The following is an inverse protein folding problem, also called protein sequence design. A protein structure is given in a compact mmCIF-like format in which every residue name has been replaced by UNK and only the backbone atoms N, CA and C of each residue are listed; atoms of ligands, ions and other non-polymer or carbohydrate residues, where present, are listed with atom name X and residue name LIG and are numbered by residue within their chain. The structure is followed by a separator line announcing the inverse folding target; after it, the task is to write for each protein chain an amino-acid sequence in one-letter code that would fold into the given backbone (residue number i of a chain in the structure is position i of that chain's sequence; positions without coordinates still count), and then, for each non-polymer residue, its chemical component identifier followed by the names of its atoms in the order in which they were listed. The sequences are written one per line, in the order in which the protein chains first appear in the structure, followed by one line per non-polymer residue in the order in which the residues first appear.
data_IF_011398613877
#
_entry.id   IF_011398613877
#
_cell.length_a   1.000
_cell.length_b   1.000
_cell.length_c   1.000
_cell.angle_alpha   90.00
_cell.angle_beta   90.00
_cell.angle_gamma   90.00
#
_symmetry.space_group_name_H-M   'P 1'
#
loop_
_entity.id
_entity.type
_entity.pdbx_description
1 polymer ?
#
# COMPACT_ATOMS: atom_id res chain seq x y z
N UNK A 1 1.33 6.65 10.01
CA UNK A 1 1.76 7.46 8.99
C UNK A 1 2.92 6.55 7.99
N UNK A 2 3.07 6.64 6.41
CA UNK A 2 3.66 5.80 6.05
C UNK A 2 5.11 6.80 5.19
N UNK A 3 6.54 6.62 5.85
CA UNK A 3 7.44 7.77 5.37
C UNK A 3 7.86 7.02 3.91
N UNK A 4 7.71 7.24 3.18
CA UNK A 4 8.40 6.76 1.66
C UNK A 4 9.55 7.18 0.99
N UNK A 5 9.82 7.51 0.13
CA UNK A 5 10.85 8.00 -0.62
C UNK A 5 10.32 7.68 -2.00
N UNK A 6 10.50 8.64 -3.62
CA UNK A 6 10.38 8.44 -4.58
C UNK A 6 11.63 7.69 -4.87
N UNK A 7 12.22 7.67 -4.26
CA UNK A 7 13.36 6.62 -4.97
C UNK A 7 13.31 5.27 -4.15
N UNK A 8 12.12 4.69 -3.59
CA UNK A 8 11.93 3.19 -3.00
C UNK A 8 11.71 2.27 -4.67
N UNK A 9 12.75 1.65 -4.23
CA UNK A 9 12.48 0.07 -4.76
C UNK A 9 12.33 -1.15 -4.02
N UNK A 10 12.37 -2.62 -4.76
CA UNK A 10 12.30 -3.30 -4.44
C UNK A 10 13.94 -3.92 -4.50
N UNK A 11 13.88 -4.85 -4.13
CA UNK A 11 15.31 -5.50 -3.59
C UNK A 11 15.26 -6.80 -5.12
N UNK A 12 16.54 -6.98 -5.17
CA UNK A 12 16.64 -8.27 -6.13
C UNK A 12 16.09 -9.21 -6.21
N UNK A 13 15.37 -9.41 -7.32
CA UNK A 13 14.25 -10.66 -7.20
C UNK A 13 13.14 -9.65 -6.94
N UNK A 14 12.79 -8.72 -7.09
CA UNK A 14 11.54 -7.75 -6.99
C UNK A 14 11.14 -7.91 -5.47
N UNK A 15 11.78 -8.06 -4.31
CA UNK A 15 11.46 -8.67 -3.01
C UNK A 15 11.77 -7.57 -1.96
N UNK A 16 10.98 -7.07 -1.46
CA UNK A 16 11.05 -6.54 -0.33
C UNK A 16 12.34 -6.73 0.72
N UNK A 17 12.68 -8.16 0.49
CA UNK A 17 13.74 -8.57 1.34
C UNK A 17 14.98 -8.13 0.32
N UNK A 18 14.93 -8.51 -0.81
CA UNK A 18 16.28 -8.60 -1.51
C UNK A 18 17.29 -7.59 -1.38
N UNK A 19 18.24 -7.42 -1.78
CA UNK A 19 19.12 -6.98 -1.73
C UNK A 19 19.29 -5.57 -2.21
N UNK A 20 19.64 -4.09 -1.48
CA UNK A 20 19.30 -3.04 -2.43
C UNK A 20 17.98 -2.73 -2.22
N UNK A 21 16.71 -2.89 -1.74
CA UNK A 21 15.38 -2.69 -1.36
C UNK A 21 15.72 -1.13 -0.72
N UNK A 22 14.57 -0.43 -1.15
CA UNK A 22 14.23 0.64 -0.45
C UNK A 22 13.56 0.82 0.24
N UNK A 23 12.78 0.93 1.59
CA UNK A 23 11.32 0.52 1.68
C UNK A 23 11.13 1.80 2.40
N UNK A 24 9.86 1.88 2.54
CA UNK A 24 9.11 3.07 3.44
C UNK A 24 9.25 2.26 4.81
N UNK A 25 9.46 3.56 6.10
CA UNK A 25 8.97 3.68 7.01
C UNK A 25 7.80 3.49 7.51
N UNK A 26 6.89 2.59 8.20
CA UNK A 26 5.70 3.26 8.79
C UNK A 26 5.28 3.06 10.32
N UNK A 27 4.97 4.12 10.61
CA UNK A 27 4.49 4.45 12.23
C UNK A 27 3.60 4.26 12.56
N UNK A 28 2.70 3.23 13.39
CA UNK A 28 1.31 3.34 13.87
C UNK A 28 1.17 4.12 15.00
N UNK A 29 0.66 5.26 15.18
CA UNK A 29 0.03 5.46 16.50
C UNK A 29 -1.43 4.88 17.08
N UNK A 30 -1.10 3.22 17.94
CA UNK A 30 -2.37 2.85 18.45
C UNK A 30 -3.09 3.67 19.33
N UNK A 31 -4.39 2.89 19.86
CA UNK A 31 -5.48 3.75 19.99
C UNK A 31 -4.92 3.39 22.22
N UNK A 32 -3.85 2.74 21.98
CA UNK A 32 -3.22 3.06 23.57
C UNK A 32 -2.39 4.01 23.98
N UNK A 33 -2.43 5.17 22.83
CA UNK A 33 -1.86 6.07 22.83
C UNK A 33 -0.27 6.02 22.83
N UNK A 34 0.72 6.79 23.97
CA UNK A 34 1.89 6.96 23.62
C UNK A 34 2.68 5.36 23.77
N UNK A 35 2.22 4.43 24.43
CA UNK A 35 3.03 3.30 24.85
C UNK A 35 2.65 2.15 23.87
N UNK A 36 1.78 2.74 22.72
CA UNK A 36 1.55 2.18 21.82
C UNK A 36 1.37 2.73 20.57
N UNK A 37 3.15 2.90 20.58
CA UNK A 37 3.85 3.50 19.09
C UNK A 37 4.60 2.18 18.27
N UNK A 38 4.04 1.92 17.18
CA UNK A 38 5.17 0.64 16.50
C UNK A 38 5.44 1.25 15.15
N UNK A 39 6.81 0.83 15.36
CA UNK A 39 7.29 1.11 13.94
C UNK A 39 7.01 -0.30 12.71
N UNK A 40 7.27 -0.12 11.63
CA UNK A 40 7.08 -1.34 10.12
C UNK A 40 7.60 -0.97 9.01
N UNK A 41 8.19 -1.74 8.82
CA UNK A 41 8.89 -1.67 6.91
C UNK A 41 7.64 -1.89 6.21
N UNK A 42 7.64 -0.74 5.33
CA UNK A 42 6.59 -0.95 4.16
C UNK A 42 7.09 -0.55 2.80
N UNK A 43 6.31 -0.21 1.67
CA UNK A 43 6.78 0.04 0.37
C UNK A 43 5.45 0.64 -0.18
N UNK A 44 5.63 2.06 -0.96
CA UNK A 44 4.47 3.27 -1.02
C UNK A 44 4.47 3.20 -2.71
N UNK A 45 5.02 2.50 -3.49
CA UNK A 45 5.45 2.67 -4.90
C UNK A 45 4.56 1.03 -5.11
N UNK A 46 4.11 1.19 -6.11
CA UNK A 46 3.93 0.14 -7.06
C UNK A 46 4.80 -0.69 -7.43
N UNK A 47 4.18 -2.18 -7.52
CA UNK A 47 5.21 -3.15 -8.18
C UNK A 47 5.78 -3.02 -9.20
N UNK A 48 5.69 -1.55 -10.17
CA UNK A 48 6.22 -1.60 -11.53
C UNK A 48 5.91 0.43 -11.03
N UNK A 49 6.30 1.04 -11.17
CA UNK A 49 5.68 2.83 -11.21
C UNK A 49 5.63 3.16 -12.95
N UNK A 50 6.59 2.34 -13.76
CA UNK A 50 6.38 2.09 -15.16
C UNK A 50 5.16 1.53 -16.04
N UNK A 51 4.74 0.89 -14.73
CA UNK A 51 3.12 0.36 -15.48
C UNK A 51 2.10 0.27 -15.03
N UNK A 52 2.00 0.55 -13.88
CA UNK A 52 1.29 1.03 -12.53
C UNK A 52 0.99 2.33 -12.23
N UNK A 53 -0.16 2.87 -11.61
CA UNK A 53 -0.30 3.63 -10.79
C UNK A 53 -0.07 4.20 -9.30
N UNK A 54 0.66 5.38 -9.20
CA UNK A 54 0.85 5.45 -7.19
C UNK A 54 -0.16 6.17 -6.81
N UNK A 55 -0.05 6.12 -5.64
CA UNK A 55 -1.43 6.82 -4.80
C UNK A 55 -0.47 8.36 -4.26
N UNK A 56 -0.88 9.53 -4.53
CA UNK A 56 -0.23 10.93 -4.32
C UNK A 56 -0.42 10.52 -2.76
N UNK A 57 0.71 11.71 -2.59
CA UNK A 57 0.57 12.07 -1.08
C UNK A 57 0.06 13.04 -0.86
N UNK A 58 -0.69 12.62 0.35
CA UNK A 58 -1.97 12.71 1.05
C UNK A 58 -2.45 12.09 2.38
N UNK A 59 -3.20 13.01 3.03
CA UNK A 59 -3.90 12.47 3.85
C UNK A 59 -5.05 11.98 3.98
N UNK A 60 -5.00 10.60 4.46
CA UNK A 60 -6.28 10.22 3.42
C UNK A 60 -7.04 8.72 5.24
N UNK A 61 -8.51 8.61 4.76
CA UNK A 61 -9.00 8.33 5.76
C UNK A 61 -8.70 6.37 5.61
N UNK A 62 -8.62 5.57 6.04
CA UNK A 62 -8.52 4.21 6.08
C UNK A 62 -9.53 3.56 6.96
N UNK A 63 -10.25 2.86 6.18
CA UNK A 63 -11.49 2.26 7.08
C UNK A 63 -11.25 0.80 6.97
N UNK A 64 -11.65 -0.15 7.91
CA UNK A 64 -12.13 -1.60 7.55
C UNK A 64 -13.24 -1.93 6.98
N UNK A 65 -13.16 -2.29 5.67
CA UNK A 65 -14.46 -3.31 5.32
C UNK A 65 -15.73 -3.38 6.11
N UNK A 66 -16.46 -3.63 5.64
CA UNK A 66 -17.61 -3.81 6.31
C UNK A 66 -17.75 -5.56 6.19
N UNK A 67 -18.89 -5.96 7.01
CA UNK A 67 -19.14 -7.14 6.99
C UNK A 67 -19.76 -7.61 5.58
N UNK A 68 -19.47 -8.83 4.93
CA UNK A 68 -19.92 -9.17 3.81
C UNK A 68 -18.93 -8.90 2.64
N UNK A 69 -18.61 -7.66 2.99
CA UNK A 69 -17.68 -6.90 1.58
C UNK A 69 -16.37 -7.74 0.77
N UNK A 70 -16.37 -7.78 -0.09
CA UNK A 70 -15.29 -8.83 -0.99
C UNK A 70 -13.67 -8.35 -0.14
N UNK A 71 -13.20 -8.72 0.26
CA UNK A 71 -11.56 -8.43 0.92
C UNK A 71 -10.48 -8.15 -0.39
N UNK A 72 -9.54 -7.34 0.15
CA UNK A 72 -8.69 -6.78 -1.01
C UNK A 72 -7.42 -8.13 -0.65
N UNK A 73 -6.64 -7.43 -1.72
CA UNK A 73 -5.12 -8.67 -1.51
C UNK A 73 -4.80 -9.23 -0.10
N UNK A 74 -4.70 -10.59 -0.47
CA UNK A 74 -4.32 -11.41 0.40
C UNK A 74 -5.11 -11.44 2.08
N UNK A 75 -5.92 -11.35 1.47
CA UNK A 75 -7.21 -10.99 2.93
C UNK A 75 -7.31 -9.42 3.18
N UNK A 76 -6.63 -8.75 3.25
CA UNK A 76 -6.61 -7.42 3.52
C UNK A 76 -7.94 -6.89 3.72
N UNK A 77 -8.30 -6.60 4.73
CA UNK A 77 -9.96 -5.41 5.37
C UNK A 77 -9.68 -4.10 5.32
N UNK A 78 -8.45 -3.21 5.03
CA UNK A 78 -8.26 -1.86 5.17
C UNK A 78 -7.61 -1.51 3.75
N UNK A 79 -8.92 -0.67 3.44
CA UNK A 79 -9.45 0.25 2.05
C UNK A 79 -8.49 1.61 2.56
N UNK A 80 -7.92 1.92 1.90
CA UNK A 80 -8.28 3.80 1.29
C UNK A 80 -9.41 4.49 0.82
N UNK A 81 -9.90 4.82 1.73
CA UNK A 81 -11.09 6.10 2.14
C UNK A 81 -12.31 4.94 1.48
N UNK A 82 -12.60 4.40 0.41
CA UNK A 82 -13.56 3.48 -0.27
C UNK A 82 -12.99 2.22 -1.06
N UNK A 83 -13.36 1.04 -1.69
CA UNK A 83 -13.52 0.55 -2.52
C UNK A 83 -13.68 1.56 -3.76
N UNK A 84 -14.35 2.33 -4.25
CA UNK A 84 -14.89 3.07 -5.64
C UNK A 84 -14.07 4.45 -5.50
N UNK A 85 -13.68 4.82 -4.30
CA UNK A 85 -13.09 6.26 -4.01
C UNK A 85 -12.00 6.33 -4.99
N UNK A 86 -12.12 7.64 -5.95
CA UNK A 86 -10.74 8.55 -6.62
C UNK A 86 -9.84 8.80 -5.98
N UNK A 87 -9.15 7.55 -5.84
CA UNK A 87 -7.82 8.29 -4.74
C UNK A 87 -6.96 9.01 -5.84
N UNK A 88 -6.32 10.13 -5.91
CA UNK A 88 -5.44 10.91 -6.78
C UNK A 88 -4.05 10.34 -6.77
N UNK A 89 -3.84 10.35 -7.85
CA UNK A 89 -2.48 9.49 -8.56
C UNK A 89 -0.97 10.54 -8.41
N UNK A 90 0.06 10.09 -7.88
CA UNK A 90 1.15 10.66 -8.01
C UNK A 90 1.48 11.06 -9.28
N UNK A 91 1.59 12.74 -9.43
CA UNK A 91 2.00 13.45 -10.39
C UNK A 91 1.08 13.25 -11.48
N UNK A 92 -0.29 13.10 -11.11
CA UNK A 92 -1.24 13.22 -11.74
C UNK A 92 -1.47 11.81 -13.63
N UNK A 93 -0.95 10.60 -12.89
CA UNK A 93 -0.65 10.25 -14.20
C UNK A 93 -0.62 8.64 -13.59
N UNK A 94 -1.38 7.67 -14.77
CA UNK A 94 -1.31 6.21 -14.36
C UNK A 94 -0.74 5.66 -15.77
N UNK A 95 0.41 4.81 -15.96
CA UNK A 95 0.68 4.29 -17.30
C UNK A 95 -0.28 3.17 -17.25
N UNK A 96 -1.19 2.67 -16.57
CA UNK A 96 -2.38 1.55 -17.09
C UNK A 96 -3.69 2.14 -17.43
N UNK A 97 -3.69 3.52 -16.75
CA UNK A 97 -5.10 3.98 -17.14
C UNK A 97 -4.66 5.53 -17.99
N UNK A 98 -3.72 5.70 -18.96
CA UNK A 98 -3.26 6.66 -19.02
C UNK A 98 -4.51 7.70 -19.95
N UNK A 99 -5.48 6.86 -20.12
CA UNK A 99 -6.73 8.20 -20.35
C UNK A 99 -7.24 8.81 -19.54
N UNK A 100 -6.83 8.70 -18.13
CA UNK A 100 -7.96 9.31 -17.02
C UNK A 100 -7.19 11.04 -16.77
N UNK A 101 -8.11 11.64 -16.75
CA UNK A 101 -7.64 12.70 -16.64
C UNK A 101 -8.32 14.04 -15.62
N UNK A 102 -8.23 14.11 -14.38
CA UNK A 102 -7.66 13.63 -13.17
C UNK A 102 -7.28 12.48 -13.60
N UNK A 103 -6.02 11.92 -13.38
CA UNK A 103 -5.74 10.35 -13.17
C UNK A 103 -5.99 9.64 -11.42
N UNK A 104 -6.74 8.45 -11.31
CA UNK A 104 -6.86 8.70 -10.09
C UNK A 104 -6.92 6.60 -10.00
N UNK A 105 -6.66 5.91 -8.74
CA UNK A 105 -6.95 4.66 -8.50
C UNK A 105 -8.02 4.77 -7.87
N UNK A 106 -8.40 3.26 -7.50
CA UNK A 106 -9.70 2.64 -6.68
C UNK A 106 -9.00 1.26 -6.24
N UNK A 107 -10.01 0.84 -5.32
CA UNK A 107 -9.71 0.11 -4.66
C UNK A 107 -8.35 -0.17 -4.02
N UNK A 108 -8.02 1.29 -3.25
CA UNK A 108 -6.46 0.95 -2.92
C UNK A 108 -6.50 0.28 -1.50
N UNK A 109 -6.04 -0.52 -0.76
CA UNK A 109 -5.49 -1.46 0.33
C UNK A 109 -4.47 -1.19 0.37
N UNK A 110 -4.57 -1.49 2.25
CA UNK A 110 -3.42 -1.46 3.22
C UNK A 110 -2.96 -2.87 3.03
N UNK A 111 -2.23 -3.69 2.21
CA UNK A 111 -1.87 -5.17 2.61
C UNK A 111 -0.45 -5.79 2.76
N UNK A 112 -0.12 -7.01 2.48
CA UNK A 112 1.02 -7.13 2.51
C UNK A 112 1.47 -7.88 1.22
N UNK A 113 2.91 -8.20 1.14
CA UNK A 113 3.46 -9.08 0.23
C UNK A 113 3.30 -10.34 -0.09
N UNK A 114 3.44 -11.16 -0.51
CA UNK A 114 3.75 -12.35 -0.63
C UNK A 114 4.70 -12.94 0.63
N UNK A 115 4.41 -13.90 1.24
CA UNK A 115 5.35 -14.61 2.23
C UNK A 115 6.69 -13.91 2.01
N UNK A 116 7.27 -14.24 1.31
CA UNK A 116 8.71 -14.77 1.09
C UNK A 116 9.22 -13.02 0.40
N UNK A 117 8.40 -11.98 0.76
CA UNK A 117 8.97 -10.99 0.65
C UNK A 117 8.70 -10.18 -1.24
N UNK A 118 8.29 -10.62 -2.26
CA UNK A 118 8.27 -11.07 -3.35
C UNK A 118 6.62 -10.24 -3.89
N UNK A 119 7.36 -8.92 -4.07
CA UNK A 119 6.14 -7.96 -4.52
C UNK A 119 6.10 -7.21 -5.70
N UNK A 120 6.80 -7.90 -6.95
CA UNK A 120 7.09 -7.24 -7.79
C UNK A 120 6.17 -7.64 -9.52
N UNK A 121 5.83 -7.08 -10.47
CA UNK A 121 5.03 -7.34 -11.61
C UNK A 121 5.27 -8.62 -12.38
N UNK A 122 4.01 -9.08 -12.39
CA UNK A 122 3.82 -10.66 -13.32
C UNK A 122 2.88 -10.37 -14.52
N UNK A 123 3.01 -11.25 -15.37
CA UNK A 123 2.36 -11.23 -16.47
C UNK A 123 1.32 -12.22 -16.73
N UNK A 124 -0.29 -12.30 -16.85
CA UNK A 124 -1.00 -13.34 -16.75
C UNK A 124 -2.08 -12.84 -17.47
N UNK A 125 -2.83 -13.49 -18.41
CA UNK A 125 -3.96 -13.73 -19.15
C UNK A 125 -3.91 -12.34 -20.48
N UNK A 126 -2.90 -12.10 -20.67
CA UNK A 126 -2.32 -11.35 -22.05
C UNK A 126 -2.28 -9.41 -21.18
N UNK A 127 -2.21 -9.72 -19.89
CA UNK A 127 -2.29 -8.42 -19.41
C UNK A 127 -0.83 -8.16 -17.83
N UNK A 128 0.00 -7.43 -18.08
CA UNK A 128 0.57 -6.82 -16.83
C UNK A 128 0.28 -7.23 -15.35
N UNK A 129 0.22 -7.38 -14.27
CA UNK A 129 0.00 -7.36 -12.99
C UNK A 129 0.96 -7.33 -12.07
N UNK A 130 0.66 -6.78 -10.91
CA UNK A 130 1.13 -6.17 -9.88
C UNK A 130 0.96 -7.21 -8.61
N UNK A 131 1.86 -7.49 -7.28
CA UNK A 131 1.39 -7.38 -6.04
C UNK A 131 0.94 -6.10 -5.52
N UNK A 132 1.39 -5.06 -6.03
CA UNK A 132 0.76 -3.82 -5.84
C UNK A 132 0.60 -3.32 -7.13
N UNK A 133 -0.71 -2.78 -7.28
CA UNK A 133 -0.77 -1.79 -8.77
C UNK A 133 -1.24 -0.70 -7.80
N UNK A 134 -0.94 -0.13 -7.10
CA UNK A 134 -0.85 1.16 -6.47
C UNK A 134 -1.21 1.28 -4.97
N UNK A 135 -1.91 0.09 -4.00
CA UNK A 135 -1.68 -0.24 -3.00
C UNK A 135 -0.47 0.15 -2.08
N UNK A 136 -0.76 0.10 -1.00
CA UNK A 136 0.20 0.51 0.32
C UNK A 136 0.22 -0.78 0.75
N UNK A 137 2.21 -1.32 0.96
CA UNK A 137 2.30 -2.32 1.62
C UNK A 137 2.96 -2.18 2.58
N UNK A 138 2.82 -3.16 3.60
CA UNK A 138 3.47 -3.68 5.10
C UNK A 138 4.46 -4.95 4.71
N UNK A 139 5.47 -4.85 5.39
CA UNK A 139 6.14 -6.14 5.22
C UNK A 139 5.22 -7.49 6.02
N UNK A 140 5.36 -8.48 5.28
CA UNK A 140 4.82 -9.85 5.08
C UNK A 140 5.21 -10.02 6.74
N UNK A 141 6.31 -10.31 7.16
CA UNK A 141 7.05 -10.71 8.50
C UNK A 141 6.21 -9.88 9.57
N UNK A 142 5.94 -8.56 9.86
CA UNK A 142 5.74 -7.57 10.61
C UNK A 142 3.74 -7.38 10.02
N UNK A 143 3.01 -7.98 9.09
CA UNK A 143 1.57 -7.72 8.70
C UNK A 143 1.01 -8.76 10.64
N UNK A 144 0.76 -9.11 10.45
CA UNK A 144 0.45 -9.90 12.03
C UNK A 144 0.30 -9.06 13.26
N UNK A 145 1.01 -8.08 13.39
CA UNK A 145 1.38 -7.23 14.68
C UNK A 145 1.07 -5.66 13.64
N UNK A 146 1.13 -5.45 12.75
CA UNK A 146 0.61 -4.26 12.34
C UNK A 146 -1.13 -4.21 11.98
N UNK A 147 -1.72 -5.63 11.69
CA UNK A 147 -3.57 -6.15 11.94
C UNK A 147 -3.92 -6.04 13.65
N UNK A 148 -2.91 -6.72 14.32
CA UNK A 148 -3.48 -6.77 15.47
C UNK A 148 -3.48 -5.35 16.37
N UNK A 149 -2.51 -4.52 15.86
CA UNK A 149 -2.71 -3.19 16.60
C UNK A 149 -3.77 -2.49 16.20
N UNK A 150 -4.39 -2.79 15.27
CA UNK A 150 -5.20 -1.89 14.34
C UNK A 150 -6.27 -2.56 14.43
N UNK A 151 -6.66 -3.71 15.32
CA UNK A 151 -7.78 -4.98 15.55
C UNK A 151 -8.72 -3.85 16.14
N UNK A 152 -8.55 -3.43 17.27
CA UNK A 152 -9.82 -2.56 17.73
C UNK A 152 -10.59 -1.30 17.14
N UNK A 153 -9.46 -0.91 16.23
CA UNK A 153 -10.35 0.53 15.62
C UNK A 153 -11.11 -0.15 14.07
N UNK A 154 -12.07 0.89 13.72
CA UNK A 154 -12.80 0.50 12.45
C UNK A 154 -12.24 1.91 11.41
N UNK A 155 -11.60 2.69 11.76
CA UNK A 155 -11.26 3.58 11.17
C UNK A 155 -10.03 4.45 11.33
N UNK A 156 -8.96 4.83 10.73
CA UNK A 156 -8.03 5.96 11.48
C UNK A 156 -7.42 6.72 9.99
N UNK A 157 -6.20 7.47 10.73
CA UNK A 157 -6.05 8.61 9.42
C UNK A 157 -4.59 7.78 9.09
N UNK A 158 -4.17 7.74 7.43
CA UNK A 158 -3.52 7.78 6.77
C UNK A 158 -2.47 9.02 6.27
N UNK A 159 -1.08 9.68 7.38
CA UNK A 159 -0.70 9.84 6.20
C UNK A 159 0.61 9.39 5.42
N UNK A 160 0.33 9.47 4.18
CA UNK A 160 1.52 9.27 3.47
C UNK A 160 2.37 10.50 2.62
N UNK A 161 3.55 10.18 2.69
CA UNK A 161 4.50 11.00 2.60
C UNK A 161 5.62 10.81 1.77
N UNK A 162 6.16 11.31 0.84
CA UNK A 162 7.29 10.04 0.04
C UNK A 162 8.62 11.47 -0.14
N UNK A 163 9.49 11.68 0.66
CA UNK A 163 10.84 12.63 0.63
C UNK A 163 11.80 12.38 -0.76
#
# INVERSE_FOLDING_TARGET
MFNGSKDEKLGKGDNLFGEGAKLASVTVYGPEGTDDIQSYQGFTMSSDPTKFGVVADGTYTVNKLKEGERLGPYGSNLVVENRNARIPEQDNFNPAHPERNPAYLTGVFIHRSNNNGWAGPFYKNGKWHGVSEGCLLVSPTQWSSFTKQLQPINNFLLQLRRK
#
